data_IF_068684980207
#
_entry.id   IF_068684980207
#
_cell.length_a   1.000
_cell.length_b   1.000
_cell.length_c   1.000
_cell.angle_alpha   90.00
_cell.angle_beta   90.00
_cell.angle_gamma   90.00
#
_symmetry.space_group_name_H-M   'P 1'
#
loop_
_entity.id
_entity.type
_entity.pdbx_description
1 polymer ?
#
# COMPACT_ATOMS: atom_id res chain seq x y z
N UNK A 1 -35.73 12.84 -61.19
CA UNK A 1 -35.01 13.89 -60.31
C UNK A 1 -35.82 14.29 -59.24
N UNK A 2 -34.92 14.20 -58.12
CA UNK A 2 -34.09 14.99 -57.29
C UNK A 2 -34.97 16.12 -56.87
N UNK A 3 -35.13 16.81 -55.54
CA UNK A 3 -34.05 16.74 -54.48
C UNK A 3 -34.70 17.89 -52.96
N UNK A 4 -35.07 17.65 -51.72
CA UNK A 4 -34.08 16.68 -50.64
C UNK A 4 -34.63 16.71 -49.35
N UNK A 5 -34.40 15.98 -48.45
CA UNK A 5 -34.41 15.74 -46.65
C UNK A 5 -35.48 16.85 -46.65
N UNK A 6 -35.78 16.43 -45.16
CA UNK A 6 -36.03 16.62 -43.74
C UNK A 6 -36.10 15.34 -42.88
N UNK A 7 -35.17 15.24 -41.81
CA UNK A 7 -35.82 14.27 -40.70
C UNK A 7 -35.62 14.79 -39.71
N UNK A 8 -37.12 14.57 -38.86
CA UNK A 8 -36.94 15.01 -37.34
C UNK A 8 -37.74 13.41 -36.53
N UNK A 9 -36.85 13.33 -35.70
CA UNK A 9 -37.38 11.82 -34.95
C UNK A 9 -36.67 12.29 -33.49
N UNK A 10 -37.90 12.87 -32.60
CA UNK A 10 -37.17 13.11 -31.24
C UNK A 10 -37.92 12.00 -30.31
N UNK A 11 -37.14 11.83 -29.59
CA UNK A 11 -37.06 10.57 -27.99
C UNK A 11 -36.81 11.12 -27.45
N UNK A 12 -37.68 10.45 -26.16
CA UNK A 12 -37.42 11.25 -24.77
C UNK A 12 -36.44 11.01 -23.93
N UNK A 13 -36.21 12.03 -22.81
CA UNK A 13 -35.67 12.07 -21.38
C UNK A 13 -34.82 10.66 -21.01
N UNK A 14 -33.70 10.96 -20.52
CA UNK A 14 -33.29 10.76 -19.25
C UNK A 14 -32.12 11.90 -18.25
N UNK A 15 -32.69 12.20 -17.02
CA UNK A 15 -31.88 12.91 -16.04
C UNK A 15 -31.41 12.02 -15.04
N UNK A 16 -29.96 11.84 -15.43
CA UNK A 16 -29.52 11.20 -13.82
C UNK A 16 -28.09 11.24 -13.74
N UNK A 17 -27.68 12.19 -12.52
CA UNK A 17 -26.58 11.72 -11.23
C UNK A 17 -25.26 11.34 -12.16
N UNK A 18 -24.79 12.30 -12.57
CA UNK A 18 -23.09 11.70 -12.33
C UNK A 18 -22.85 12.18 -11.65
N UNK A 19 -22.25 11.66 -10.32
CA UNK A 19 -21.63 12.11 -9.03
C UNK A 19 -19.91 12.09 -9.42
N UNK A 20 -19.40 13.28 -8.62
CA UNK A 20 -18.09 13.62 -9.29
C UNK A 20 -17.12 12.71 -8.48
N UNK A 21 -16.84 11.38 -9.04
CA UNK A 21 -16.01 10.59 -8.62
C UNK A 21 -14.85 11.18 -9.48
N UNK A 22 -13.66 11.66 -8.51
CA UNK A 22 -12.57 12.10 -9.58
C UNK A 22 -11.43 10.90 -9.55
N UNK A 23 -11.77 11.05 -10.99
CA UNK A 23 -10.67 9.67 -11.81
C UNK A 23 -9.03 10.51 -11.36
N UNK A 24 -8.35 9.67 -10.92
CA UNK A 24 -6.60 9.63 -11.46
C UNK A 24 -6.38 10.29 -12.46
N UNK A 25 -6.31 11.28 -12.99
CA UNK A 25 -5.96 11.88 -14.27
C UNK A 25 -4.56 11.63 -14.85
N UNK A 26 -4.43 11.11 -16.14
CA UNK A 26 -2.79 11.24 -16.62
C UNK A 26 -1.65 12.09 -16.22
N UNK A 27 -2.16 13.26 -15.67
CA UNK A 27 -1.45 14.36 -15.38
C UNK A 27 -0.80 14.49 -14.09
N UNK A 28 -1.82 13.60 -12.89
CA UNK A 28 -1.10 13.07 -11.77
C UNK A 28 -0.03 12.25 -11.83
N UNK A 29 -0.01 10.93 -12.87
CA UNK A 29 0.38 10.13 -12.97
C UNK A 29 1.89 10.40 -13.97
N UNK A 30 2.12 11.20 -14.36
CA UNK A 30 3.59 11.41 -15.59
C UNK A 30 4.07 12.31 -14.25
N UNK A 31 3.95 13.01 -13.20
CA UNK A 31 4.65 13.94 -12.59
C UNK A 31 6.19 12.76 -11.51
N UNK A 32 5.53 11.38 -11.67
CA UNK A 32 6.19 10.43 -11.04
C UNK A 32 7.16 10.19 -11.93
N UNK A 33 7.23 9.95 -12.93
CA UNK A 33 8.28 9.95 -13.95
C UNK A 33 9.47 10.55 -14.59
N UNK A 34 9.02 12.06 -13.92
CA UNK A 34 9.61 13.59 -14.68
C UNK A 34 10.32 13.75 -13.07
N UNK A 35 10.34 13.30 -12.12
CA UNK A 35 11.59 13.33 -10.86
C UNK A 35 12.56 12.62 -11.05
N UNK A 36 13.59 13.58 -12.16
CA UNK A 36 14.88 13.17 -12.61
C UNK A 36 15.87 12.05 -10.97
N UNK A 37 16.31 10.73 -11.28
CA UNK A 37 17.56 10.35 -10.17
C UNK A 37 18.43 11.25 -9.51
N UNK A 38 18.75 11.29 -8.34
CA UNK A 38 19.81 12.12 -8.37
C UNK A 38 21.31 11.24 -9.15
N UNK A 39 22.12 12.19 -9.05
CA UNK A 39 23.33 12.28 -10.21
C UNK A 39 23.94 10.79 -9.30
N UNK A 40 24.88 10.03 -10.37
CA UNK A 40 25.08 8.66 -10.22
C UNK A 40 26.75 9.29 -8.75
N UNK A 41 27.82 10.40 -9.35
CA UNK A 41 28.67 10.91 -8.63
C UNK A 41 28.07 10.87 -7.45
N UNK A 42 26.92 11.07 -6.21
CA UNK A 42 26.28 10.91 -4.82
C UNK A 42 26.81 9.87 -5.06
N UNK A 43 26.21 8.72 -5.49
CA UNK A 43 26.37 7.48 -4.84
C UNK A 43 27.41 6.48 -5.06
N UNK A 44 28.48 7.11 -5.54
CA UNK A 44 30.00 6.27 -6.30
C UNK A 44 30.87 6.85 -4.66
N UNK A 45 30.48 8.22 -4.00
CA UNK A 45 31.29 8.56 -2.83
C UNK A 45 31.37 7.80 -1.81
N UNK A 46 30.32 6.89 -1.56
CA UNK A 46 30.46 6.28 -0.67
C UNK A 46 30.80 4.96 0.01
N UNK A 47 31.55 4.46 -1.22
CA UNK A 47 31.82 2.87 -1.10
C UNK A 47 33.53 2.78 -1.12
N UNK A 48 34.46 3.62 -1.05
CA UNK A 48 35.93 3.59 -0.55
C UNK A 48 36.08 2.88 0.40
N UNK A 49 35.94 1.73 0.72
CA UNK A 49 36.95 0.86 1.39
C UNK A 49 37.39 0.96 2.75
N UNK A 50 36.68 0.98 4.00
CA UNK A 50 36.80 1.16 5.17
C UNK A 50 35.84 -0.07 6.16
N UNK A 51 37.09 -0.83 7.06
CA UNK A 51 36.57 -1.94 7.44
C UNK A 51 35.06 -1.14 8.51
N UNK A 52 33.61 -0.86 8.40
CA UNK A 52 33.26 -0.29 9.22
C UNK A 52 32.56 -1.33 10.53
N UNK A 53 33.07 -2.30 10.65
CA UNK A 53 33.09 -3.30 11.41
C UNK A 53 33.51 -3.01 13.23
N UNK A 54 34.17 -1.80 13.11
CA UNK A 54 35.02 -1.56 14.10
C UNK A 54 34.75 -0.04 14.62
N UNK A 55 34.42 0.73 14.03
CA UNK A 55 34.43 2.16 15.04
C UNK A 55 32.78 2.62 15.38
N UNK A 56 33.65 2.06 16.91
CA UNK A 56 32.21 2.32 17.79
C UNK A 56 31.52 3.45 17.58
N UNK A 57 32.32 4.69 17.33
CA UNK A 57 31.67 6.19 17.43
C UNK A 57 30.79 6.23 16.86
N UNK A 58 30.65 5.78 15.47
CA UNK A 58 29.22 5.34 14.85
C UNK A 58 27.84 5.28 15.33
N UNK A 59 27.71 4.57 16.72
CA UNK A 59 27.11 4.22 17.38
C UNK A 59 26.43 5.46 17.85
N UNK A 60 27.26 6.42 18.79
CA UNK A 60 26.99 7.45 19.10
C UNK A 60 26.16 8.50 18.82
N UNK A 61 26.19 8.51 17.54
CA UNK A 61 25.39 9.52 16.55
C UNK A 61 24.01 9.01 16.50
N UNK A 62 23.60 7.63 16.78
CA UNK A 62 22.02 6.73 16.65
C UNK A 62 21.85 6.56 18.31
N UNK A 63 22.80 6.84 19.52
CA UNK A 63 22.38 6.99 20.53
C UNK A 63 21.56 6.92 21.03
N UNK A 64 20.36 7.80 20.45
CA UNK A 64 19.37 8.06 21.54
C UNK A 64 18.08 7.75 20.40
N UNK A 65 18.05 6.61 19.61
CA UNK A 65 17.01 7.06 18.85
C UNK A 65 16.13 5.32 18.77
N UNK A 66 16.88 4.60 19.52
CA UNK A 66 16.15 3.32 19.95
C UNK A 66 14.53 3.10 20.23
N UNK A 67 13.85 2.71 19.47
CA UNK A 67 12.41 2.94 20.36
C UNK A 67 12.15 2.04 21.72
N UNK A 68 11.03 2.71 22.53
CA UNK A 68 10.76 2.00 23.92
C UNK A 68 10.81 0.85 23.68
N UNK A 69 11.56 -0.58 24.70
CA UNK A 69 11.14 -2.09 24.14
C UNK A 69 10.18 -2.91 24.05
N UNK A 70 8.99 -1.88 24.82
CA UNK A 70 7.69 -2.23 24.30
C UNK A 70 7.59 -2.20 23.00
N UNK A 71 7.75 -1.13 21.88
CA UNK A 71 7.70 -1.82 20.48
C UNK A 71 8.89 -2.70 19.93
N UNK A 72 9.63 -2.61 19.95
CA UNK A 72 10.65 -3.51 19.46
C UNK A 72 10.30 -4.97 19.56
N UNK A 73 9.51 -5.20 20.61
CA UNK A 73 9.38 -6.39 21.60
C UNK A 73 7.90 -7.16 20.67
N UNK A 74 7.00 -6.11 19.62
CA UNK A 74 6.19 -6.15 18.70
C UNK A 74 5.87 -6.38 17.68
N UNK A 75 7.63 -6.29 16.91
CA UNK A 75 8.13 -6.74 15.60
C UNK A 75 9.75 -7.72 15.52
N UNK A 76 9.40 -8.75 16.79
CA UNK A 76 10.35 -9.13 16.68
C UNK A 76 10.09 -10.28 15.04
N UNK A 77 11.30 -10.89 14.76
CA UNK A 77 10.98 -12.00 13.43
C UNK A 77 10.37 -13.18 14.14
N UNK A 78 10.03 -13.68 13.24
CA UNK A 78 9.08 -15.14 13.50
C UNK A 78 9.77 -15.96 13.62
N UNK A 79 9.17 -17.51 13.99
CA UNK A 79 10.23 -18.72 13.88
C UNK A 79 10.61 -19.14 13.02
N UNK A 80 11.59 -19.94 12.98
CA UNK A 80 11.97 -21.02 11.52
C UNK A 80 11.14 -21.99 11.01
N UNK A 81 10.04 -22.79 12.09
CA UNK A 81 8.84 -23.24 11.33
C UNK A 81 8.49 -22.86 9.51
N UNK A 82 7.77 -23.17 9.33
CA UNK A 82 7.39 -23.88 7.43
C UNK A 82 6.64 -22.06 7.54
N UNK A 83 7.01 -21.27 7.22
CA UNK A 83 6.44 -19.88 7.29
C UNK A 83 4.73 -20.23 6.46
N UNK A 84 3.43 -20.08 7.31
CA UNK A 84 2.43 -19.52 6.97
C UNK A 84 1.88 -18.78 6.50
N UNK A 85 2.16 -18.16 5.14
CA UNK A 85 1.89 -16.81 4.87
C UNK A 85 0.96 -17.03 3.59
N UNK A 86 0.75 -15.97 2.97
CA UNK A 86 -0.28 -16.27 1.14
C UNK A 86 0.75 -15.71 0.57
N UNK A 87 0.86 -16.82 -1.07
CA UNK A 87 1.99 -16.43 -1.62
C UNK A 87 1.34 -15.99 -2.96
N UNK A 88 0.06 -16.73 -3.10
CA UNK A 88 -0.89 -16.14 -4.32
C UNK A 88 -2.19 -15.31 -4.13
N UNK A 89 -2.50 -14.81 -5.56
CA UNK A 89 -4.00 -14.10 -5.31
C UNK A 89 -5.18 -15.30 -5.37
N UNK A 90 -4.78 -16.46 -5.83
CA UNK A 90 -5.16 -17.43 -5.59
C UNK A 90 -5.83 -18.46 -4.33
N UNK A 91 -4.91 -18.02 -3.09
CA UNK A 91 -4.54 -18.59 -2.03
C UNK A 91 -5.20 -17.58 -1.58
N UNK A 92 -5.27 -16.11 -1.50
CA UNK A 92 -6.09 -15.28 -1.21
C UNK A 92 -7.43 -15.41 -1.39
N UNK A 93 -8.11 -15.39 -2.77
CA UNK A 93 -9.01 -16.00 -3.35
C UNK A 93 -9.81 -17.13 -2.24
N UNK A 94 -8.96 -18.21 -1.96
CA UNK A 94 -8.99 -19.20 -1.45
C UNK A 94 -9.51 -19.17 0.30
N UNK A 95 -8.83 -17.79 0.69
CA UNK A 95 -9.17 -17.82 2.37
C UNK A 95 -10.22 -16.90 2.50
N UNK A 96 -10.77 -15.93 1.50
CA UNK A 96 -11.46 -15.16 1.07
C UNK A 96 -13.44 -15.88 0.85
N UNK A 97 -13.35 -16.93 0.15
CA UNK A 97 -14.32 -17.96 -0.22
C UNK A 97 -14.36 -18.59 1.09
N UNK A 98 -13.13 -19.19 1.71
CA UNK A 98 -13.23 -20.54 2.45
C UNK A 98 -13.91 -19.90 4.02
N UNK A 99 -13.54 -18.52 4.26
CA UNK A 99 -13.96 -17.70 5.57
C UNK A 99 -15.19 -16.92 5.07
N UNK A 100 -15.35 -16.87 4.38
CA UNK A 100 -17.16 -15.90 3.82
C UNK A 100 -16.74 -14.16 3.83
N UNK A 101 -15.56 -14.18 3.78
CA UNK A 101 -15.27 -12.67 4.33
C UNK A 101 -15.90 -11.70 3.36
N UNK A 102 -16.63 -10.42 3.57
CA UNK A 102 -17.54 -9.60 3.30
C UNK A 102 -16.58 -8.05 3.50
N UNK A 103 -15.98 -8.35 3.46
CA UNK A 103 -15.41 -6.71 4.48
C UNK A 103 -13.83 -6.88 4.62
N UNK A 104 -13.03 -5.43 4.19
CA UNK A 104 -11.31 -5.71 4.50
C UNK A 104 -10.86 -5.88 6.39
N UNK A 105 -12.20 -5.55 7.00
CA UNK A 105 -11.85 -6.00 8.24
C UNK A 105 -11.39 -6.90 8.58
N UNK A 106 -12.77 -7.23 8.15
CA UNK A 106 -13.12 -9.71 8.12
C UNK A 106 -11.64 -10.29 7.52
N UNK A 107 -11.36 -9.44 6.92
CA UNK A 107 -9.94 -10.05 5.77
C UNK A 107 -8.83 -9.91 6.69
N UNK A 108 -8.63 -8.69 7.34
CA UNK A 108 -7.26 -8.84 8.14
C UNK A 108 -7.80 -9.55 9.26
N UNK A 109 -8.82 -9.91 9.65
CA UNK A 109 -8.73 -11.12 10.75
C UNK A 109 -8.56 -12.02 10.58
N UNK A 110 -8.73 -12.82 9.39
CA UNK A 110 -8.88 -14.09 8.33
C UNK A 110 -7.41 -13.76 8.48
N UNK A 111 -6.78 -13.14 7.28
CA UNK A 111 -5.06 -13.23 7.51
C UNK A 111 -4.51 -13.60 8.39
N UNK A 112 -4.62 -12.45 9.81
CA UNK A 112 -3.69 -12.72 11.56
C UNK A 112 -4.58 -14.37 12.01
N UNK A 113 -5.14 -14.85 11.37
CA UNK A 113 -5.48 -15.78 12.58
C UNK A 113 -5.19 -17.14 11.44
N UNK A 114 -5.00 -17.19 10.31
CA UNK A 114 -4.49 -18.28 9.58
C UNK A 114 -3.27 -18.11 8.78
N UNK A 115 -2.99 -17.30 8.88
CA UNK A 115 -1.55 -16.40 8.68
C UNK A 115 -0.73 -15.60 8.95
N UNK A 116 -0.29 -15.53 10.04
CA UNK A 116 0.15 -14.48 10.97
C UNK A 116 1.46 -13.95 10.67
N UNK A 117 2.08 -14.76 9.85
CA UNK A 117 3.53 -14.35 9.41
C UNK A 117 3.53 -13.46 8.19
N UNK A 118 2.49 -12.97 7.73
CA UNK A 118 2.10 -12.26 6.35
C UNK A 118 1.68 -10.76 7.11
N UNK A 119 1.63 -10.48 8.29
CA UNK A 119 2.09 -9.15 9.19
C UNK A 119 3.74 -8.63 9.48
N UNK A 120 4.25 -9.94 9.41
CA UNK A 120 5.59 -10.07 9.47
C UNK A 120 6.12 -9.07 8.76
N UNK A 121 6.01 -8.63 7.43
CA UNK A 121 6.48 -7.26 6.15
C UNK A 121 5.05 -6.36 6.15
N UNK A 122 5.63 -5.33 6.36
CA UNK A 122 4.42 -4.06 5.86
C UNK A 122 5.30 -2.57 5.48
N UNK A 123 4.87 -1.72 5.48
CA UNK A 123 5.11 -0.43 4.97
C UNK A 123 3.67 0.48 4.84
N UNK A 124 4.12 1.30 6.18
CA UNK A 124 2.59 2.77 5.95
C UNK A 124 3.15 3.82 4.93
N UNK A 125 1.85 3.88 4.26
CA UNK A 125 2.05 5.32 3.31
C UNK A 125 1.32 6.10 3.42
N UNK A 126 1.54 7.78 3.58
CA UNK A 126 0.99 8.70 4.14
C UNK A 126 1.01 9.46 2.82
N UNK A 127 1.61 9.75 2.22
CA UNK A 127 1.97 10.49 0.93
C UNK A 127 2.06 9.39 -0.68
N UNK A 128 0.98 8.56 -1.14
CA UNK A 128 0.38 7.97 -1.65
C UNK A 128 -0.07 8.78 -3.17
N UNK A 129 0.26 8.50 -4.26
CA UNK A 129 -0.23 8.66 -5.46
C UNK A 129 -1.33 7.61 -6.37
N UNK A 130 -1.58 6.38 -5.40
CA UNK A 130 -2.01 5.41 -5.54
C UNK A 130 -3.92 5.79 -5.66
N UNK A 131 -4.48 4.67 -6.49
CA UNK A 131 -6.11 4.97 -6.18
C UNK A 131 -6.66 5.28 -4.94
N UNK A 132 -7.88 5.75 -4.22
CA UNK A 132 -8.23 5.71 -3.14
C UNK A 132 -6.91 7.19 -1.79
N UNK A 133 -6.22 7.73 -3.03
CA UNK A 133 -5.04 9.13 -2.48
C UNK A 133 -5.86 10.14 -1.35
N UNK A 134 -7.42 10.45 -1.37
CA UNK A 134 -8.25 10.69 -1.04
C UNK A 134 -8.54 10.11 0.66
N UNK A 135 -8.15 9.33 0.31
CA UNK A 135 -8.95 8.44 1.81
C UNK A 135 -7.36 8.59 2.72
N UNK A 136 -5.93 8.80 2.42
CA UNK A 136 -4.68 8.80 3.14
C UNK A 136 -4.15 9.75 3.90
N UNK A 137 -4.19 9.95 5.18
CA UNK A 137 -3.70 10.99 5.71
C UNK A 137 -2.49 11.08 6.71
N UNK A 138 -1.83 11.79 7.38
CA UNK A 138 -0.77 11.15 8.49
C UNK A 138 -0.94 10.48 9.43
N UNK A 139 -2.32 10.78 9.84
CA UNK A 139 -3.02 9.96 10.80
C UNK A 139 -3.98 8.43 10.23
N UNK A 140 -3.59 8.55 9.28
CA UNK A 140 -4.43 7.26 8.58
C UNK A 140 -3.84 6.96 6.99
N UNK A 141 -2.58 6.20 7.00
CA UNK A 141 -1.84 5.89 6.14
C UNK A 141 -2.80 4.86 5.21
N UNK A 142 -1.97 4.67 4.02
CA UNK A 142 -2.55 3.25 3.21
C UNK A 142 -1.56 2.62 3.77
N UNK A 143 -1.87 0.81 3.95
CA UNK A 143 -0.85 -0.18 4.28
C UNK A 143 -0.58 -0.57 3.13
N UNK A 144 0.90 -1.19 2.55
CA UNK A 144 1.55 -2.21 2.14
C UNK A 144 1.57 -3.09 2.77
N UNK A 145 1.59 -4.69 2.85
CA UNK A 145 1.23 -5.90 3.73
C UNK A 145 2.38 -6.57 2.45
N UNK A 146 3.04 -7.45 2.96
CA UNK A 146 3.96 -8.45 1.96
C UNK A 146 4.62 -9.67 2.81
N UNK A 147 4.49 -10.96 2.32
CA UNK A 147 4.95 -11.99 2.88
C UNK A 147 6.75 -11.90 2.86
N UNK A 148 7.12 -12.53 3.76
CA UNK A 148 8.90 -12.74 3.64
C UNK A 148 9.34 -13.07 2.46
N UNK A 149 9.23 -13.79 1.81
CA UNK A 149 9.37 -13.90 0.33
C UNK A 149 9.31 -13.27 -1.02
N UNK A 150 7.98 -11.77 -0.69
CA UNK A 150 8.37 -10.51 -1.40
C UNK A 150 7.22 -11.12 -2.54
N UNK A 151 6.75 -12.60 -3.09
CA UNK A 151 6.45 -12.33 -4.08
C UNK A 151 4.87 -12.33 -3.78
N UNK A 152 4.30 -11.82 -2.42
CA UNK A 152 2.67 -11.58 -2.66
C UNK A 152 2.63 -10.25 -2.35
N UNK A 153 1.89 -9.60 -2.38
CA UNK A 153 1.97 -8.08 -1.73
C UNK A 153 0.29 -7.81 -1.81
N UNK A 154 -0.05 -7.24 -0.72
CA UNK A 154 -1.49 -7.01 -0.07
C UNK A 154 -1.34 -5.20 -0.49
N UNK A 155 -2.56 -4.49 -0.39
CA UNK A 155 -2.15 -3.20 -0.23
C UNK A 155 -3.83 -2.75 0.59
N UNK A 156 -4.35 -2.00 1.62
CA UNK A 156 -5.51 -1.41 2.23
C UNK A 156 -5.13 -0.18 2.23
N UNK A 157 -6.74 0.54 2.67
CA UNK A 157 -6.71 1.55 2.90
C UNK A 157 -7.27 2.01 4.79
N UNK A 158 -7.00 2.37 5.18
CA UNK A 158 -7.48 2.77 6.58
C UNK A 158 -9.63 3.22 6.41
N UNK A 159 -9.98 2.65 7.61
CA UNK A 159 -11.08 2.98 7.47
C UNK A 159 -11.60 4.47 7.68
N UNK A 160 -12.15 5.08 6.47
CA UNK A 160 -12.13 6.72 6.81
C UNK A 160 -12.55 7.31 7.97
N UNK A 161 -13.70 6.44 8.83
CA UNK A 161 -13.73 7.39 10.07
C UNK A 161 -13.32 6.86 11.51
N UNK A 162 -12.59 5.62 11.04
CA UNK A 162 -11.67 4.98 12.20
C UNK A 162 -12.41 3.94 13.30
N UNK A 163 -13.57 3.55 12.98
CA UNK A 163 -14.30 2.37 12.60
C UNK A 163 -14.30 0.91 12.35
N UNK A 164 -14.99 0.12 12.56
CA UNK A 164 -15.41 -1.48 11.65
C UNK A 164 -16.59 -1.02 10.51
N UNK A 165 -16.16 -1.21 9.86
CA UNK A 165 -16.70 -1.32 8.02
C UNK A 165 -18.28 -1.71 8.18
N UNK A 166 -19.13 -1.02 7.21
CA UNK A 166 -20.39 -0.91 7.33
C UNK A 166 -20.52 -0.95 5.77
N UNK A 167 -21.91 -1.10 5.60
CA UNK A 167 -22.37 -1.07 4.14
C UNK A 167 -22.33 0.32 3.50
N UNK A 168 -22.06 0.87 2.11
CA UNK A 168 -21.50 1.90 1.61
C UNK A 168 -20.28 2.53 2.25
N UNK A 169 -19.64 2.06 3.06
CA UNK A 169 -18.44 2.97 3.80
C UNK A 169 -17.09 3.03 2.12
N UNK A 170 -16.44 3.76 1.77
CA UNK A 170 -15.01 3.96 1.51
C UNK A 170 -14.09 3.26 2.01
N UNK A 171 -13.01 3.16 1.11
CA UNK A 171 -11.90 2.43 1.86
C UNK A 171 -11.42 0.97 1.71
N UNK A 172 -13.07 0.64 1.25
CA UNK A 172 -13.17 -1.34 0.97
C UNK A 172 -12.07 -1.79 0.00
N UNK A 173 -11.19 -1.24 -0.51
CA UNK A 173 -10.44 -1.51 -1.90
C UNK A 173 -9.54 -2.60 -1.37
N UNK A 174 -9.42 -3.40 -1.82
CA UNK A 174 -7.97 -4.40 -2.16
C UNK A 174 -7.14 -4.39 -3.34
N UNK A 175 -5.75 -3.42 -3.49
CA UNK A 175 -4.91 -3.88 -4.29
C UNK A 175 -3.89 -4.81 -3.93
N UNK A 176 -3.54 -5.55 -5.22
CA UNK A 176 -2.74 -6.28 -4.73
C UNK A 176 -1.53 -6.68 -6.10
N UNK A 177 -0.08 -7.04 -5.81
CA UNK A 177 0.76 -7.66 -6.21
C UNK A 177 1.18 -8.95 -6.76
N UNK A 178 1.03 -9.75 -7.59
CA UNK A 178 1.91 -11.11 -7.03
C UNK A 178 2.97 -11.14 -8.61
N UNK A 179 3.84 -11.64 -7.95
CA UNK A 179 5.37 -11.48 -8.64
C UNK A 179 4.98 -13.47 -9.07
N UNK A 180 5.25 -13.64 -10.44
CA UNK A 180 5.49 -15.05 -10.80
C UNK A 180 6.46 -15.11 -12.20
N UNK A 181 7.22 -15.91 -12.18
CA UNK A 181 8.14 -16.26 -13.27
C UNK A 181 8.27 -14.71 -13.86
N UNK A 182 9.28 -14.13 -13.29
CA UNK A 182 9.58 -12.43 -13.50
C UNK A 182 8.84 -11.28 -14.24
N UNK A 183 7.59 -11.67 -13.70
CA UNK A 183 6.44 -10.79 -14.03
C UNK A 183 5.39 -10.39 -12.99
N UNK A 184 4.96 -9.21 -12.80
CA UNK A 184 4.09 -8.44 -11.87
C UNK A 184 2.33 -8.71 -12.81
N UNK A 185 2.06 -9.39 -11.73
CA UNK A 185 0.16 -9.64 -11.87
C UNK A 185 -0.86 -8.52 -10.74
N UNK A 186 -0.89 -7.17 -11.67
CA UNK A 186 -1.36 -6.48 -11.04
C UNK A 186 -3.51 -6.49 -10.36
N UNK A 187 -4.09 -6.78 -9.58
CA UNK A 187 -5.33 -6.85 -9.07
C UNK A 187 -6.15 -6.20 -8.19
N UNK A 188 -7.21 -5.56 -8.82
CA UNK A 188 -7.68 -4.84 -7.81
C UNK A 188 -9.26 -5.38 -6.88
N UNK A 189 -9.42 -5.23 -6.19
CA UNK A 189 -11.36 -5.56 -5.87
C UNK A 189 -11.61 -4.93 -4.67
N UNK A 190 -13.39 -5.03 -4.75
CA UNK A 190 -14.08 -3.84 -3.44
C UNK A 190 -14.86 -4.79 -2.80
N UNK A 191 -14.73 -4.76 -1.39
CA UNK A 191 -16.02 -5.62 -0.88
C UNK A 191 -17.19 -4.35 -0.90
N UNK A 192 -18.30 -4.60 -0.34
CA UNK A 192 -19.39 -4.23 -0.24
C UNK A 192 -20.06 -4.37 0.88
N UNK A 193 -19.44 -5.04 1.98
CA UNK A 193 -19.59 -5.23 3.45
C UNK A 193 -21.25 -5.69 3.36
N UNK A 194 -21.76 -6.55 2.22
CA UNK A 194 -22.87 -7.46 2.49
C UNK A 194 -22.55 -8.63 2.26
N UNK A 195 -21.88 -9.40 0.58
CA UNK A 195 -21.48 -10.66 0.10
C UNK A 195 -20.01 -10.48 0.02
N UNK A 196 -19.76 -11.78 0.44
CA UNK A 196 -18.45 -12.39 -0.20
C UNK A 196 -18.14 -12.14 -1.94
N UNK A 197 -17.01 -11.63 -2.17
CA UNK A 197 -16.62 -10.88 -3.35
C UNK A 197 -16.45 -12.15 -4.01
N UNK A 198 -16.93 -11.84 -5.80
CA UNK A 198 -16.79 -13.46 -6.53
C UNK A 198 -15.35 -12.53 -7.28
N UNK A 199 -14.14 -13.56 -6.92
CA UNK A 199 -12.78 -12.82 -7.28
C UNK A 199 -12.16 -13.72 -8.13
N UNK A 200 -13.48 -14.61 -8.98
CA UNK A 200 -12.69 -15.18 -9.98
C UNK A 200 -12.31 -14.42 -11.31
N UNK A 201 -11.62 -15.16 -12.32
CA UNK A 201 -11.35 -14.32 -13.31
C UNK A 201 -12.23 -13.93 -14.30
N UNK A 202 -13.59 -13.89 -14.22
CA UNK A 202 -14.91 -13.53 -14.77
C UNK A 202 -15.50 -12.07 -14.19
N UNK A 203 -14.57 -11.94 -12.97
CA UNK A 203 -14.71 -10.65 -12.15
C UNK A 203 -13.47 -9.70 -12.36
N UNK A 204 -12.40 -10.20 -11.66
CA UNK A 204 -10.96 -9.53 -11.33
C UNK A 204 -10.06 -9.66 -12.42
N UNK A 205 -10.51 -8.18 -13.23
CA UNK A 205 -9.63 -8.30 -14.41
C UNK A 205 -7.85 -8.07 -14.07
N UNK A 206 -7.44 -8.76 -14.51
CA UNK A 206 -5.49 -8.98 -14.14
C UNK A 206 -4.65 -7.84 -15.38
N UNK A 207 -3.98 -6.99 -14.53
CA UNK A 207 -3.06 -5.91 -15.21
C UNK A 207 -4.55 -5.06 -15.72
N UNK A 208 -5.47 -4.45 -15.33
CA UNK A 208 -6.20 -3.59 -15.36
C UNK A 208 -5.84 -2.39 -15.96
N UNK A 209 -6.55 -1.73 -16.80
CA UNK A 209 -5.81 -0.26 -17.63
C UNK A 209 -5.75 0.65 -16.35
N UNK A 210 -6.29 1.10 -15.09
CA UNK A 210 -6.59 1.37 -13.97
C UNK A 210 -4.82 1.98 -13.12
N UNK A 211 -4.45 0.70 -13.49
CA UNK A 211 -2.67 -0.05 -12.38
C UNK A 211 -2.04 0.68 -13.56
N UNK A 212 -2.29 -0.06 -14.66
CA UNK A 212 -0.70 0.11 -16.00
C UNK A 212 -0.78 1.88 -16.04
N UNK A 213 -1.84 2.48 -15.89
CA UNK A 213 -1.57 4.07 -15.62
C UNK A 213 -0.58 4.46 -15.05
N UNK A 214 -0.05 3.71 -13.92
CA UNK A 214 0.86 4.01 -13.05
C UNK A 214 2.43 3.01 -13.61
N UNK A 215 1.68 1.53 -13.41
CA UNK A 215 2.88 0.75 -13.35
C UNK A 215 3.53 0.25 -14.95
N UNK A 216 3.06 0.99 -16.27
CA UNK A 216 2.98 0.55 -17.10
C UNK A 216 2.38 -1.12 -18.02
N UNK A 217 3.06 -1.24 -19.41
CA UNK A 217 2.32 -1.95 -19.75
C UNK A 217 2.94 -3.23 -19.52
N UNK A 218 4.39 -3.65 -19.39
CA UNK A 218 4.68 -4.69 -18.17
C UNK A 218 4.94 -4.19 -17.13
N UNK A 219 4.42 -4.35 -15.81
CA UNK A 219 4.31 -3.72 -14.76
C UNK A 219 5.62 -4.44 -13.99
N UNK A 220 6.32 -3.35 -13.63
CA UNK A 220 7.12 -3.81 -12.84
C UNK A 220 6.99 -3.50 -11.58
N UNK A 221 8.08 -4.12 -10.35
CA UNK A 221 8.15 -3.88 -9.02
C UNK A 221 8.49 -2.52 -8.94
N UNK A 222 8.00 -1.43 -8.27
CA UNK A 222 8.81 -0.38 -8.03
C UNK A 222 9.70 -0.61 -6.73
N UNK A 223 11.44 -0.76 -7.58
CA UNK A 223 12.70 -1.45 -7.27
C UNK A 223 13.62 -0.23 -5.99
N UNK A 224 12.92 0.48 -5.77
CA UNK A 224 13.10 1.48 -5.06
C UNK A 224 12.89 0.77 -3.07
N UNK A 225 13.48 0.99 -1.98
CA UNK A 225 13.19 0.91 -0.90
C UNK A 225 12.32 1.86 -0.39
N UNK A 226 11.50 1.10 0.53
CA UNK A 226 10.16 2.20 0.39
C UNK A 226 10.19 3.36 1.28
N UNK A 227 11.34 2.62 2.20
CA UNK A 227 11.96 3.61 3.55
C UNK A 227 12.89 5.04 2.62
N UNK A 228 13.24 5.13 1.83
CA UNK A 228 13.50 5.77 0.58
C UNK A 228 12.53 7.01 0.64
N UNK A 229 11.28 6.55 0.10
CA UNK A 229 10.16 7.42 -0.45
C UNK A 229 9.62 8.53 0.68
N UNK A 230 9.30 9.79 0.43
CA UNK A 230 9.10 10.81 0.85
C UNK A 230 7.63 10.94 1.31
N UNK A 231 7.34 10.09 2.77
CA UNK A 231 5.90 9.88 3.08
C UNK A 231 5.56 8.72 3.39
N UNK A 232 6.75 7.63 3.44
CA UNK A 232 6.33 6.01 4.23
C UNK A 232 6.79 6.09 5.75
N UNK A 233 6.91 5.11 6.50
CA UNK A 233 6.87 4.71 7.95
C UNK A 233 7.44 3.47 7.55
N UNK A 234 7.49 2.92 8.47
CA UNK A 234 8.09 1.18 9.14
C UNK A 234 8.73 0.18 7.59
N UNK A 235 9.15 0.52 6.77
CA UNK A 235 8.90 -0.16 5.54
C UNK A 235 10.47 -1.40 5.52
N UNK A 236 10.05 -2.53 6.44
CA UNK A 236 10.73 -3.51 6.76
C UNK A 236 11.72 -3.81 5.55
N UNK A 237 12.07 -3.32 4.54
CA UNK A 237 12.61 -4.09 3.24
C UNK A 237 13.70 -3.64 2.73
N UNK A 238 14.74 -2.82 4.10
CA UNK A 238 16.26 -2.86 4.39
C UNK A 238 16.22 -2.54 6.02
N UNK A 239 16.16 -3.59 6.95
CA UNK A 239 16.86 -3.29 8.10
C UNK A 239 17.55 -2.38 8.66
N UNK A 240 19.11 -1.71 7.73
CA UNK A 240 19.72 -1.11 8.01
C UNK A 240 19.64 0.72 7.82
N UNK A 241 17.75 1.00 6.92
CA UNK A 241 17.71 2.14 6.79
C UNK A 241 16.46 2.94 7.19
N UNK A 242 16.11 1.70 8.33
CA UNK A 242 14.53 2.12 8.42
C UNK A 242 14.48 2.88 9.42
N UNK A 243 15.15 3.90 9.63
CA UNK A 243 14.63 5.19 10.84
C UNK A 243 14.01 6.23 10.46
N UNK A 244 12.59 6.34 11.12
CA UNK A 244 11.91 7.44 11.50
C UNK A 244 12.71 8.69 11.41
N UNK A 245 13.02 9.75 10.86
CA UNK A 245 13.97 10.83 11.09
C UNK A 245 13.27 11.26 12.69
N UNK A 246 14.04 11.08 13.47
CA UNK A 246 13.61 11.52 14.69
C UNK A 246 13.93 13.41 15.22
N UNK A 247 14.81 13.71 14.34
CA UNK A 247 15.53 15.13 14.68
C UNK A 247 16.05 16.11 13.33
N UNK A 248 15.86 16.47 13.57
CA UNK A 248 16.79 18.00 12.34
C UNK A 248 16.51 19.51 12.64
N UNK A 249 18.04 20.23 12.71
CA UNK A 249 17.93 21.31 13.38
C UNK A 249 17.10 21.53 14.69
N UNK A 250 17.48 20.78 15.51
CA UNK A 250 17.08 20.62 16.92
C UNK A 250 15.68 20.72 17.07
N UNK A 251 14.94 20.68 16.24
CA UNK A 251 13.28 20.12 16.07
C UNK A 251 13.04 19.06 15.97
N UNK A 252 11.24 18.58 15.99
CA UNK A 252 11.38 17.01 15.47
C UNK A 252 10.84 17.30 14.11
N UNK A 253 11.39 16.43 13.16
CA UNK A 253 11.24 16.55 11.87
C UNK A 253 9.43 16.35 11.21
N UNK A 254 9.01 16.57 10.28
CA UNK A 254 7.45 16.56 10.07
C UNK A 254 7.37 15.38 9.93
N UNK A 255 7.96 14.11 9.33
CA UNK A 255 7.49 12.75 9.67
C UNK A 255 7.64 11.75 10.98
N UNK A 256 8.55 12.26 11.60
CA UNK A 256 8.28 11.69 13.57
C UNK A 256 7.11 12.40 13.90
N UNK A 257 6.72 13.83 13.57
CA UNK A 257 5.21 14.64 14.25
C UNK A 257 4.02 13.72 13.61
N UNK A 258 4.40 13.41 12.46
CA UNK A 258 3.43 12.66 11.48
C UNK A 258 2.75 11.18 12.31
N UNK A 259 3.61 10.39 12.18
CA UNK A 259 4.10 9.25 13.10
C UNK A 259 3.46 8.90 14.28
N UNK A 260 3.35 9.95 14.89
CA UNK A 260 3.42 10.34 16.36
C UNK A 260 1.86 10.57 16.44
N UNK A 261 1.01 11.16 15.24
CA UNK A 261 -0.16 11.00 15.37
C UNK A 261 -0.83 9.64 14.76
N UNK A 262 -0.44 9.17 13.79
CA UNK A 262 -0.68 7.75 13.48
C UNK A 262 -0.95 6.82 14.60
N UNK A 263 0.42 7.01 16.01
CA UNK A 263 -0.03 5.68 17.32
C UNK A 263 -0.66 6.48 18.01
N UNK A 264 -1.65 7.53 17.72
CA UNK A 264 -2.71 7.93 18.36
C UNK A 264 -4.48 7.23 18.04
N UNK A 265 -3.87 7.36 16.55
CA UNK A 265 -5.01 7.07 15.94
C UNK A 265 -5.50 5.43 15.77
N UNK A 266 -4.42 4.71 15.20
CA UNK A 266 -4.09 3.84 14.88
C UNK A 266 -4.85 2.60 16.64
N UNK A 267 -5.01 3.16 17.53
CA UNK A 267 -5.71 2.61 18.65
C UNK A 267 -6.98 2.72 18.39
N UNK A 268 -7.47 3.10 17.40
CA UNK A 268 -9.15 3.11 17.12
C UNK A 268 -9.50 2.48 16.32
N UNK A 269 -8.69 2.28 14.80
CA UNK A 269 -9.08 1.65 14.10
C UNK A 269 -8.79 0.15 13.91
N UNK A 270 -9.99 -0.18 13.37
CA UNK A 270 -9.47 -1.99 13.69
C UNK A 270 -8.46 -1.99 12.47
N UNK A 271 -7.90 -1.64 11.17
CA UNK A 271 -7.51 -2.53 10.57
C UNK A 271 -5.48 -2.16 10.91
N UNK A 272 -5.39 -1.64 12.08
CA UNK A 272 -4.04 -1.62 12.52
C UNK A 272 -4.04 -2.29 13.69
N UNK A 273 -4.34 -2.96 14.35
CA UNK A 273 -4.98 -3.99 15.54
C UNK A 273 -4.56 -5.27 15.42
#
# INVERSE_FOLDING_TARGET
MARLFLVHFGILILALLFSNGSIATEASCRKIVESKPLPAEVIERQVEGKDLAKDSRYYDYLGRGIPDSRIAKQFSPPSPEPVKTIKSFKELTELVQRKQVKSVDELLQAIKAETPDFFGGFTLIWRSQALGRHLISPERPRVLMYGTEGQFMLTFHSHPEGRAAKKGDKGETIETIEYKNGRAYLREFTFNNESVPDLSPKKIETNPQRCLNCHGQDPVGLWEPYNSWPGTYFSMSRGDIDFIRFKEHGGKTLEYRNFMKFLKESKRNPRYQ
#
